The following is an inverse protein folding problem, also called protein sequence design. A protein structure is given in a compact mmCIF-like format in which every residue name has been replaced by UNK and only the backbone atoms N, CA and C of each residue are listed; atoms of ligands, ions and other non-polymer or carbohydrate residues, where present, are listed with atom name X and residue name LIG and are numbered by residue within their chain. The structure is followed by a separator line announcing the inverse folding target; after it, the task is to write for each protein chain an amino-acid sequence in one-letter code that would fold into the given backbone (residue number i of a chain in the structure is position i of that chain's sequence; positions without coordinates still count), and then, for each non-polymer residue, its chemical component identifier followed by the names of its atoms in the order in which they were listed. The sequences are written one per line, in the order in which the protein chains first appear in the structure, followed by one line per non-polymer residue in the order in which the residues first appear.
data_IF_089738003986
#
_entry.id   IF_089738003986
#
_cell.length_a   1.000
_cell.length_b   1.000
_cell.length_c   1.000
_cell.angle_alpha   90.00
_cell.angle_beta   90.00
_cell.angle_gamma   90.00
#
_symmetry.space_group_name_H-M   'P 1'
#
loop_
_entity.id
_entity.type
_entity.pdbx_description
1 polymer ?
#
# COMPACT_ATOMS: atom_id res chain seq x y z
N UNK A 1 -17.23 10.43 -14.10
CA UNK A 1 -17.93 10.29 -12.86
C UNK A 1 -16.51 9.52 -11.39
N UNK A 2 -17.07 9.27 -10.30
CA UNK A 2 -16.02 9.16 -9.22
C UNK A 2 -15.10 8.02 -9.10
N UNK A 3 -15.73 7.07 -9.86
CA UNK A 3 -14.40 5.81 -10.52
C UNK A 3 -13.48 6.48 -11.38
N UNK A 4 -13.77 7.32 -12.09
CA UNK A 4 -12.40 7.55 -12.71
C UNK A 4 -11.46 7.86 -11.77
N UNK A 5 -11.51 8.60 -11.34
CA UNK A 5 -11.14 9.79 -10.39
C UNK A 5 -9.56 8.93 -9.48
N UNK A 6 -10.50 7.57 -9.45
CA UNK A 6 -8.93 6.86 -8.33
C UNK A 6 -7.97 6.44 -9.41
N UNK A 7 -8.75 5.94 -10.79
CA UNK A 7 -7.84 5.70 -12.12
C UNK A 7 -6.89 6.92 -12.21
N UNK A 8 -7.46 8.32 -12.34
CA UNK A 8 -6.35 9.55 -12.59
C UNK A 8 -5.73 9.87 -11.97
N UNK A 9 -6.14 9.42 -10.18
CA UNK A 9 -4.90 10.14 -9.13
C UNK A 9 -4.02 8.59 -9.29
N UNK A 10 -4.45 7.57 -9.56
CA UNK A 10 -3.21 6.64 -9.86
C UNK A 10 -2.49 6.68 -11.19
N UNK A 11 -2.99 7.34 -12.22
CA UNK A 11 -2.11 7.34 -13.30
C UNK A 11 -1.25 8.62 -12.59
N UNK A 12 -1.68 9.98 -12.07
CA UNK A 12 -1.04 11.07 -11.68
C UNK A 12 0.82 10.54 -10.83
N UNK A 13 0.38 9.29 -10.23
CA UNK A 13 1.28 8.67 -9.29
C UNK A 13 2.32 7.84 -10.18
N UNK A 14 1.89 7.68 -10.76
CA UNK A 14 2.43 6.42 -12.13
C UNK A 14 3.67 7.43 -12.92
N UNK A 15 3.06 8.28 -13.87
CA UNK A 15 3.90 9.45 -14.30
C UNK A 15 5.26 10.09 -13.51
N UNK A 16 4.99 9.73 -12.27
CA UNK A 16 6.01 10.84 -11.01
C UNK A 16 6.89 9.61 -11.02
N UNK A 17 6.43 8.10 -10.57
CA UNK A 17 7.36 7.18 -10.54
C UNK A 17 8.08 6.30 -11.58
N UNK A 18 7.53 6.31 -12.89
CA UNK A 18 8.34 6.08 -14.33
C UNK A 18 9.69 7.33 -14.30
N UNK A 19 9.45 8.21 -14.18
CA UNK A 19 10.72 9.23 -13.92
C UNK A 19 11.79 8.87 -12.80
N UNK A 20 11.56 7.71 -11.97
CA UNK A 20 12.81 7.32 -11.00
C UNK A 20 13.39 5.89 -11.55
N UNK A 21 12.69 5.43 -12.68
CA UNK A 21 13.54 4.30 -13.16
C UNK A 21 13.35 3.03 -12.07
N UNK A 22 12.56 2.83 -11.22
CA UNK A 22 11.91 1.88 -10.42
C UNK A 22 10.85 1.51 -11.38
N UNK A 23 10.63 -0.27 -10.98
CA UNK A 23 10.15 -1.03 -11.16
C UNK A 23 8.86 -1.11 -10.36
N UNK A 24 7.61 -1.01 -10.76
CA UNK A 24 6.94 -1.40 -9.95
C UNK A 24 5.11 -1.47 -11.10
N UNK A 25 4.30 -2.12 -10.16
CA UNK A 25 2.19 -1.88 -10.55
C UNK A 25 1.90 -1.07 -9.85
N UNK A 26 0.42 -0.09 -10.06
CA UNK A 26 -0.37 0.82 -9.46
C UNK A 26 -1.45 -0.21 -9.60
N UNK A 27 -2.13 -0.35 -8.97
CA UNK A 27 -3.92 -0.18 -8.39
C UNK A 27 -4.08 1.02 -7.79
N UNK A 28 -5.42 0.92 -8.11
CA UNK A 28 -6.02 2.47 -8.03
C UNK A 28 -8.30 1.64 -7.91
N UNK A 29 -8.13 2.32 -6.85
CA UNK A 29 -9.71 1.99 -6.65
C UNK A 29 -10.36 3.51 -6.12
N UNK A 30 -11.84 3.30 -6.08
CA UNK A 30 -12.82 4.34 -5.20
C UNK A 30 -13.57 3.28 -4.86
N UNK A 31 -14.18 3.94 -3.37
CA UNK A 31 -15.15 2.54 -3.02
C UNK A 31 -16.20 3.04 -3.46
N UNK A 32 -17.28 1.88 -3.52
CA UNK A 32 -18.27 1.70 -3.74
C UNK A 32 -19.05 2.49 -3.04
N UNK A 33 -20.27 3.58 -3.24
CA UNK A 33 -21.33 4.08 -2.47
C UNK A 33 -22.07 2.94 -1.29
N UNK A 34 -22.15 1.46 -1.35
CA UNK A 34 -22.56 0.56 -0.79
C UNK A 34 -21.65 0.25 0.22
N UNK A 35 -20.01 0.46 0.02
CA UNK A 35 -19.52 -0.24 0.81
C UNK A 35 -18.61 0.90 1.73
N UNK A 36 -19.26 2.12 1.13
CA UNK A 36 -19.13 3.34 2.09
C UNK A 36 -19.62 3.40 3.46
N UNK A 37 -21.15 3.10 2.71
CA UNK A 37 -22.22 3.00 3.70
C UNK A 37 -22.35 2.24 4.78
N UNK A 38 -21.92 0.85 3.95
CA UNK A 38 -21.46 -0.12 5.18
C UNK A 38 -20.69 -0.19 5.98
N UNK A 39 -19.56 1.00 5.86
CA UNK A 39 -18.41 0.85 7.01
C UNK A 39 -18.90 1.79 7.40
N UNK A 40 -19.48 2.94 7.30
CA UNK A 40 -19.76 4.12 7.86
C UNK A 40 -20.73 3.42 9.40
N UNK A 41 -21.56 2.87 8.87
CA UNK A 41 -22.54 1.79 9.58
C UNK A 41 -21.71 1.04 10.48
N UNK A 42 -20.97 0.62 10.56
CA UNK A 42 -20.51 -0.84 11.02
C UNK A 42 -19.77 -0.34 12.08
N UNK A 43 -18.80 0.33 11.38
CA UNK A 43 -18.08 1.23 12.17
C UNK A 43 -18.84 2.89 13.30
N UNK A 44 -19.62 3.15 12.96
CA UNK A 44 -20.41 4.39 13.32
C UNK A 44 -20.11 4.79 15.16
N UNK A 45 -19.96 3.45 15.99
CA UNK A 45 -19.60 3.82 17.32
C UNK A 45 -18.34 4.41 17.84
N UNK A 46 -17.56 3.64 16.84
CA UNK A 46 -15.70 3.75 16.60
C UNK A 46 -15.65 5.34 16.36
N UNK A 47 -15.99 5.84 15.16
CA UNK A 47 -16.15 6.62 14.78
C UNK A 47 -16.72 8.31 15.20
N UNK A 48 -17.63 8.02 15.83
CA UNK A 48 -18.48 8.93 16.82
C UNK A 48 -17.14 8.98 18.09
N UNK A 49 -16.95 7.77 18.77
CA UNK A 49 -16.25 7.89 19.97
C UNK A 49 -14.58 8.11 20.07
N UNK A 50 -13.95 8.28 18.75
CA UNK A 50 -12.72 8.54 18.50
C UNK A 50 -13.00 10.10 17.22
N UNK A 51 -13.68 10.11 17.16
CA UNK A 51 -14.00 11.93 16.21
C UNK A 51 -13.28 11.20 15.04
N UNK A 52 -13.74 10.17 14.64
CA UNK A 52 -12.78 9.54 13.36
C UNK A 52 -13.89 9.91 11.99
N UNK A 53 -13.02 9.82 11.38
CA UNK A 53 -13.43 10.22 9.48
C UNK A 53 -12.94 9.12 8.56
N UNK A 54 -13.92 8.25 7.91
CA UNK A 54 -13.28 7.63 6.98
C UNK A 54 -12.20 8.12 6.09
N UNK A 55 -11.19 8.09 5.70
CA UNK A 55 -10.09 8.18 5.24
C UNK A 55 -9.80 7.81 3.81
N UNK A 56 -10.21 6.85 3.87
CA UNK A 56 -10.03 5.73 2.34
C UNK A 56 -10.84 6.00 1.58
N UNK A 57 -11.58 6.29 1.29
CA UNK A 57 -12.82 7.18 0.18
C UNK A 57 -11.94 6.60 -1.52
N UNK A 58 -10.63 7.01 -1.30
CA UNK A 58 -9.97 6.70 -2.80
C UNK A 58 -8.45 5.80 -2.51
N UNK A 59 -8.19 4.69 -2.40
CA UNK A 59 -7.03 3.96 -2.54
C UNK A 59 -5.62 3.28 -3.20
N UNK A 60 -4.95 3.75 -3.22
CA UNK A 60 -4.14 3.50 -4.14
C UNK A 60 -2.78 2.69 -3.80
N UNK A 61 -2.62 1.57 -4.52
CA UNK A 61 -1.50 0.70 -3.91
C UNK A 61 -0.73 0.54 -5.01
N UNK A 62 0.62 0.54 -4.56
CA UNK A 62 1.98 0.75 -5.27
C UNK A 62 2.45 -0.59 -4.84
N UNK A 63 3.16 -1.29 -6.10
CA UNK A 63 3.51 -2.59 -5.45
C UNK A 63 4.87 -2.93 -6.20
N UNK A 64 6.19 -2.87 -5.45
CA UNK A 64 7.27 -2.37 -6.33
C UNK A 64 8.07 -3.86 -6.56
N UNK A 65 8.80 -4.09 -7.58
CA UNK A 65 9.16 -5.15 -7.45
C UNK A 65 10.85 -5.11 -6.74
N UNK A 66 11.36 -4.39 -5.78
CA UNK A 66 12.10 -4.49 -5.21
C UNK A 66 11.84 -3.97 -3.59
N UNK A 67 12.78 -4.50 -2.90
CA UNK A 67 12.54 -3.93 -1.61
C UNK A 67 13.17 -2.50 -1.12
N UNK A 68 14.42 -2.29 -2.02
CA UNK A 68 15.34 -1.24 -1.74
C UNK A 68 14.61 -0.25 -2.71
N UNK A 69 13.57 0.06 -3.41
CA UNK A 69 12.81 1.03 -4.32
C UNK A 69 12.27 1.41 -2.66
N UNK A 70 11.67 0.95 -1.88
CA UNK A 70 10.47 1.51 -1.02
C UNK A 70 11.21 2.82 -0.18
N UNK A 71 12.36 3.13 0.16
CA UNK A 71 12.66 4.91 0.32
C UNK A 71 12.42 5.50 -1.17
N UNK A 72 12.90 5.22 -1.72
CA UNK A 72 12.27 5.86 -2.98
C UNK A 72 10.90 6.57 -3.39
N UNK A 73 10.75 5.36 -3.12
CA UNK A 73 8.82 5.51 -3.33
C UNK A 73 8.20 6.64 -1.79
N UNK A 74 8.70 6.23 -0.89
CA UNK A 74 8.42 6.67 0.45
C UNK A 74 8.80 8.20 0.29
N UNK A 75 9.48 8.73 -0.41
CA UNK A 75 10.39 9.97 -0.40
C UNK A 75 9.96 10.46 -1.65
N UNK A 76 9.40 10.23 -2.63
CA UNK A 76 8.56 10.63 -4.29
C UNK A 76 7.23 10.83 -3.14
N UNK A 77 6.60 10.27 -2.82
CA UNK A 77 5.11 10.22 -2.10
C UNK A 77 4.49 11.25 -1.35
N UNK A 78 5.80 11.05 -0.44
CA UNK A 78 5.80 12.60 0.75
C UNK A 78 6.33 13.73 0.36
N UNK A 79 7.44 13.67 -1.07
CA UNK A 79 7.24 15.14 -1.55
C UNK A 79 6.44 16.01 -2.43
N UNK A 80 5.47 14.88 -3.02
CA UNK A 80 4.24 14.95 -4.02
C UNK A 80 3.12 15.58 -3.37
N UNK A 81 2.95 14.88 -1.82
CA UNK A 81 1.69 14.71 -1.68
C UNK A 81 1.86 15.07 0.16
N UNK A 82 0.38 16.19 0.25
CA UNK A 82 0.81 16.80 2.14
C UNK A 82 0.14 15.08 2.58
N UNK A 83 1.27 13.73 3.43
CA UNK A 83 1.32 13.22 4.15
C UNK A 83 0.46 13.41 5.54
N UNK A 84 -0.61 13.06 5.98
CA UNK A 84 -0.83 12.70 7.73
C UNK A 84 -0.23 11.98 8.75
N UNK A 85 0.83 12.38 9.06
CA UNK A 85 1.55 10.86 9.68
C UNK A 85 1.10 10.96 10.93
N UNK A 86 0.28 11.04 11.46
CA UNK A 86 -0.67 10.66 12.71
C UNK A 86 -1.62 9.60 12.29
N UNK A 87 -2.24 9.69 11.15
CA UNK A 87 -3.20 9.07 10.38
C UNK A 87 -2.20 7.46 9.80
N UNK A 88 -1.27 7.95 9.11
CA UNK A 88 -0.26 7.02 8.24
C UNK A 88 0.36 5.87 9.53
N UNK A 89 0.48 5.09 8.87
CA UNK A 89 1.15 3.60 9.64
C UNK A 89 2.15 2.75 8.65
N UNK A 90 3.04 3.70 9.54
CA UNK A 90 4.70 2.14 9.15
C UNK A 90 5.05 1.26 10.20
N UNK A 91 4.60 -0.34 9.89
CA UNK A 91 5.22 -0.99 10.41
C UNK A 91 6.77 -1.05 10.47
N UNK A 92 7.85 -1.00 11.48
CA UNK A 92 9.16 -1.43 11.97
C UNK A 92 9.09 -2.51 11.94
N UNK A 93 10.27 -3.45 11.41
CA UNK A 93 10.52 -5.17 11.57
C UNK A 93 11.08 -5.18 13.34
N UNK A 94 10.54 -6.14 13.79
CA UNK A 94 11.16 -6.19 15.08
C UNK A 94 11.55 -7.63 14.52
N UNK A 95 13.20 -7.57 15.81
CA UNK A 95 14.29 -8.53 15.78
C UNK A 95 13.82 -10.00 16.00
N UNK A 96 12.70 -10.47 16.94
CA UNK A 96 12.26 -11.52 17.52
C UNK A 96 10.72 -11.51 16.62
N UNK A 97 10.43 -11.42 15.58
CA UNK A 97 9.01 -11.83 15.12
C UNK A 97 8.88 -10.82 13.81
N UNK A 98 8.58 -11.76 13.00
CA UNK A 98 7.92 -11.97 11.65
C UNK A 98 6.37 -11.47 11.65
N UNK A 99 6.07 -10.51 11.55
CA UNK A 99 4.82 -9.64 10.87
C UNK A 99 4.73 -9.36 9.92
N UNK A 100 3.46 -9.49 9.10
CA UNK A 100 3.40 -8.60 7.67
C UNK A 100 3.13 -7.34 8.28
N UNK A 101 4.26 -6.49 7.52
CA UNK A 101 4.56 -4.98 7.62
C UNK A 101 3.62 -4.13 6.79
N UNK A 102 3.49 -3.32 7.42
CA UNK A 102 2.08 -2.25 6.24
C UNK A 102 2.74 -0.93 6.79
N UNK A 103 2.52 -0.40 5.15
CA UNK A 103 3.46 1.23 5.14
C UNK A 103 1.74 2.10 4.23
N UNK A 104 1.08 2.13 5.33
CA UNK A 104 0.08 3.22 4.71
C UNK A 104 0.19 4.53 4.78
N UNK A 105 0.01 5.52 4.28
CA UNK A 105 -0.33 6.72 3.97
C UNK A 105 -1.17 7.55 3.61
N UNK A 106 -1.74 7.87 5.11
CA UNK A 106 -2.78 8.79 4.52
C UNK A 106 -2.43 10.47 4.13
N UNK A 107 -2.98 10.76 2.79
CA UNK A 107 -2.47 11.88 2.04
C UNK A 107 -3.75 12.75 1.68
N UNK A 108 -3.54 14.02 1.89
CA UNK A 108 -4.42 14.97 1.80
C UNK A 108 -5.14 15.07 0.34
N UNK A 109 -5.93 14.69 -0.40
CA UNK A 109 -6.07 14.80 -2.04
C UNK A 109 -6.30 16.04 -2.27
N UNK A 110 -5.38 16.19 -3.35
CA UNK A 110 -5.58 17.66 -4.56
C UNK A 110 -6.92 18.06 -4.33
N UNK A 111 -6.98 19.29 -4.76
CA UNK A 111 -8.26 20.17 -4.49
C UNK A 111 -8.89 19.95 -5.79
N UNK A 112 -8.30 19.36 -6.91
CA UNK A 112 -8.99 19.32 -8.18
C UNK A 112 -9.75 18.05 -8.28
N UNK A 113 -8.73 17.07 -7.35
CA UNK A 113 -10.01 16.42 -7.40
C UNK A 113 -11.01 16.27 -5.84
N UNK A 114 -10.91 16.71 -5.12
CA UNK A 114 -12.33 17.21 -4.75
C UNK A 114 -13.50 17.57 -4.79
N UNK A 115 -13.04 18.78 -5.68
CA UNK A 115 -14.03 19.23 -6.53
C UNK A 115 -14.93 18.39 -7.17
N UNK A 116 -14.86 17.15 -7.16
CA UNK A 116 -15.12 16.34 -8.09
C UNK A 116 -16.11 15.40 -7.36
N UNK A 117 -16.01 15.56 -5.98
CA UNK A 117 -17.05 15.29 -5.19
C UNK A 117 -18.17 16.12 -4.69
N UNK A 118 -19.34 15.83 -4.57
CA UNK A 118 -20.29 16.55 -4.15
C UNK A 118 -20.26 16.82 -2.59
N UNK A 119 -20.24 18.09 -2.85
CA UNK A 119 -19.41 18.74 -1.07
C UNK A 119 -20.02 18.49 -0.14
N UNK A 120 -21.27 17.43 0.06
CA UNK A 120 -22.58 16.96 1.15
C UNK A 120 -21.53 16.23 1.46
N UNK A 121 -20.37 15.32 0.78
CA UNK A 121 -19.99 14.27 0.64
C UNK A 121 -19.21 14.36 2.35
N UNK A 122 -18.33 14.85 2.29
CA UNK A 122 -17.54 15.74 3.14
C UNK A 122 -18.28 16.42 4.27
N UNK A 123 -19.45 17.37 4.11
CA UNK A 123 -19.70 17.81 5.22
C UNK A 123 -21.30 17.09 5.70
N UNK A 124 -21.69 16.21 5.46
CA UNK A 124 -23.40 15.39 6.10
C UNK A 124 -22.96 14.21 6.82
N UNK A 125 -21.35 13.72 5.95
CA UNK A 125 -20.78 12.52 6.18
C UNK A 125 -19.75 12.58 7.31
N UNK A 126 -18.90 11.55 7.58
CA UNK A 126 -17.72 11.33 8.54
C UNK A 126 -16.75 10.97 7.29
N UNK A 127 -16.70 11.67 6.20
CA UNK A 127 -15.70 11.28 4.92
C UNK A 127 -14.71 12.31 5.22
N UNK A 128 -13.72 12.28 5.01
CA UNK A 128 -12.31 13.10 5.01
C UNK A 128 -11.86 13.21 3.39
N UNK A 129 -11.39 14.32 3.24
CA UNK A 129 -11.03 14.67 1.92
C UNK A 129 -9.47 14.44 1.55
N UNK A 130 -9.36 12.97 2.00
CA UNK A 130 -8.06 12.07 1.61
C UNK A 130 -8.22 10.98 0.85
N UNK A 131 -7.02 10.99 0.62
CA UNK A 131 -6.78 9.32 0.02
C UNK A 131 -5.52 8.42 0.76
N UNK A 132 -5.93 6.93 0.28
CA UNK A 132 -4.66 5.92 1.27
C UNK A 132 -4.21 6.03 0.37
N UNK A 133 -2.22 5.38 -0.04
CA UNK A 133 -1.24 4.54 -0.15
C UNK A 133 -1.05 3.56 0.40
N UNK A 134 -1.02 2.19 0.09
CA UNK A 134 -0.16 1.59 0.31
C UNK A 134 1.00 1.18 -0.46
N UNK A 135 1.94 1.17 -0.04
CA UNK A 135 3.12 0.57 -0.51
C UNK A 135 3.56 -0.98 -0.16
N UNK A 136 3.99 -1.70 -1.08
CA UNK A 136 4.23 -2.87 -0.82
C UNK A 136 5.21 -3.37 -2.12
N UNK A 137 5.56 -4.80 -1.86
CA UNK A 137 6.52 -5.72 -2.73
C UNK A 137 5.59 -6.61 -3.65
N UNK A 138 6.25 -7.09 -4.61
CA UNK A 138 5.62 -8.05 -4.97
C UNK A 138 5.13 -9.11 -4.06
N UNK A 139 6.25 -9.51 -3.48
CA UNK A 139 6.25 -11.05 -2.43
C UNK A 139 5.05 -10.56 -1.39
N UNK A 140 5.36 -9.85 -0.80
CA UNK A 140 4.45 -9.17 0.13
C UNK A 140 2.97 -9.03 -0.50
N UNK A 141 2.53 -8.50 -1.08
CA UNK A 141 1.21 -7.94 -1.98
C UNK A 141 0.39 -9.68 -2.30
N UNK A 142 1.17 -10.86 -2.86
CA UNK A 142 0.47 -11.86 -2.77
C UNK A 142 0.24 -12.79 -1.30
N UNK A 143 1.01 -12.08 -0.19
CA UNK A 143 1.05 -12.80 0.80
C UNK A 143 -0.82 -12.18 1.34
N UNK A 144 -0.35 -10.94 1.31
CA UNK A 144 -1.83 -9.74 1.64
C UNK A 144 -3.12 -10.20 0.93
N UNK A 145 -2.94 -10.30 -0.16
CA UNK A 145 -4.14 -10.61 -1.25
C UNK A 145 -4.93 -12.30 -0.49
N UNK A 146 -3.79 -13.30 -0.34
CA UNK A 146 -4.36 -14.76 0.87
C UNK A 146 -4.95 -14.47 1.72
N UNK A 147 -4.07 -13.69 2.69
CA UNK A 147 -3.97 -13.04 3.97
C UNK A 147 -5.59 -12.39 4.16
N UNK A 148 -5.75 -11.32 3.44
CA UNK A 148 -7.32 -10.76 3.25
C UNK A 148 -8.05 -11.60 2.70
N UNK A 149 -8.36 -12.16 1.84
CA UNK A 149 -9.47 -12.94 1.49
C UNK A 149 -9.74 -14.07 2.00
N UNK A 150 -9.22 -15.33 2.61
CA UNK A 150 -8.80 -16.08 3.20
C UNK A 150 -8.96 -16.01 4.80
N UNK A 151 -8.16 -15.58 5.47
CA UNK A 151 -8.12 -15.34 6.99
C UNK A 151 -8.48 -14.14 7.69
N UNK A 152 -8.44 -13.10 6.68
CA UNK A 152 -9.25 -11.77 7.36
C UNK A 152 -10.35 -11.66 7.60
N UNK A 153 -11.17 -11.88 6.38
CA UNK A 153 -12.58 -11.90 6.13
C UNK A 153 -13.58 -13.05 6.59
N UNK A 154 -12.50 -14.46 6.78
CA UNK A 154 -13.38 -15.86 8.04
C UNK A 154 -12.35 -15.59 9.24
N UNK A 155 -12.39 -14.35 10.03
CA UNK A 155 -11.46 -14.64 11.26
C UNK A 155 -12.13 -15.13 12.03
N UNK A 156 -13.36 -15.70 12.40
CA UNK A 156 -13.92 -16.51 12.97
C UNK A 156 -13.78 -17.83 13.53
N UNK A 157 -13.81 -18.69 11.84
CA UNK A 157 -13.17 -20.05 11.82
C UNK A 157 -11.48 -19.66 11.70
N UNK A 158 -10.55 -19.20 11.44
CA UNK A 158 -9.22 -19.10 12.14
C UNK A 158 -8.98 -18.79 13.24
N UNK A 159 -10.17 -18.03 14.51
CA UNK A 159 -9.53 -18.15 15.69
C UNK A 159 -8.84 -19.69 16.17
N UNK A 160 -9.79 -20.11 15.66
CA UNK A 160 -10.22 -22.06 16.26
C UNK A 160 -8.85 -22.79 15.86
N UNK A 161 -8.00 -21.82 14.48
CA UNK A 161 -6.99 -22.61 14.09
C UNK A 161 -5.58 -21.77 14.35
N UNK A 162 -5.17 -22.10 15.46
CA UNK A 162 -3.51 -21.22 16.07
C UNK A 162 -2.65 -21.65 15.12
N UNK A 163 -3.00 -22.94 14.79
CA UNK A 163 -1.24 -23.65 14.35
C UNK A 163 -1.23 -23.20 12.34
N UNK A 164 -2.52 -22.99 12.18
CA UNK A 164 -2.61 -22.49 10.36
C UNK A 164 -2.11 -21.46 10.28
N UNK A 165 -2.91 -20.41 11.11
CA UNK A 165 -2.32 -18.77 11.48
C UNK A 165 -0.86 -18.74 11.82
N UNK A 166 -0.37 -19.57 12.61
CA UNK A 166 1.17 -19.58 12.27
C UNK A 166 1.71 -19.95 11.28
N UNK A 167 1.69 -21.17 10.30
CA UNK A 167 2.12 -21.85 9.58
C UNK A 167 1.86 -20.48 8.43
N UNK A 168 0.90 -19.74 8.29
CA UNK A 168 0.74 -18.68 7.42
C UNK A 168 1.78 -17.67 7.71
N UNK A 169 2.30 -17.44 8.44
CA UNK A 169 3.18 -16.38 9.37
C UNK A 169 4.40 -16.69 8.56
N UNK A 170 4.54 -17.75 8.80
CA UNK A 170 5.65 -18.29 8.37
C UNK A 170 6.18 -18.44 6.79
N UNK A 171 4.89 -18.46 6.26
CA UNK A 171 5.06 -18.25 4.97
C UNK A 171 5.63 -17.09 4.30
N UNK A 172 4.61 -15.98 5.44
CA UNK A 172 5.03 -14.67 5.37
C UNK A 172 6.47 -14.21 5.47
N UNK A 173 7.22 -14.81 6.19
CA UNK A 173 8.62 -14.88 6.97
C UNK A 173 9.52 -15.16 5.66
N UNK A 174 9.15 -16.32 5.12
CA UNK A 174 9.65 -16.56 4.25
C UNK A 174 10.45 -15.86 2.51
N UNK A 175 8.57 -15.11 2.34
CA UNK A 175 8.55 -14.21 1.58
C UNK A 175 9.39 -13.07 1.42
N UNK A 176 9.69 -12.50 2.90
CA UNK A 176 10.56 -11.58 3.46
C UNK A 176 12.14 -11.71 2.74
N UNK A 177 12.19 -13.26 3.55
CA UNK A 177 13.37 -13.69 3.43
C UNK A 177 13.90 -13.63 1.84
N UNK A 178 12.96 -14.12 0.67
CA UNK A 178 13.39 -14.12 -0.61
C UNK A 178 13.03 -12.61 -1.31
N UNK A 179 12.07 -11.58 -0.86
CA UNK A 179 12.48 -10.18 -1.05
C UNK A 179 14.13 -9.62 -0.84
N UNK A 180 14.51 -10.12 0.27
CA UNK A 180 15.92 -9.94 0.45
C UNK A 180 16.78 -10.21 -0.52
N UNK A 181 16.78 -12.12 -0.90
CA UNK A 181 17.49 -12.24 -1.22
C UNK A 181 17.59 -12.22 -3.00
N UNK A 182 16.51 -11.87 -3.38
CA UNK A 182 16.25 -11.35 -4.41
C UNK A 182 17.04 -10.12 -4.95
N UNK A 183 16.92 -9.01 -4.01
CA UNK A 183 18.08 -7.61 -4.48
C UNK A 183 19.66 -8.34 -3.71
N UNK A 184 19.75 -9.18 -3.43
CA UNK A 184 20.89 -9.41 -3.06
C UNK A 184 21.50 -10.25 -4.40
N UNK A 185 20.89 -11.25 -5.13
CA UNK A 185 21.29 -11.42 -6.50
C UNK A 185 21.49 -10.69 -7.27
N UNK A 186 20.55 -10.04 -7.45
CA UNK A 186 20.62 -8.59 -8.73
C UNK A 186 22.07 -7.81 -8.22
N UNK A 187 22.28 -7.54 -6.86
CA UNK A 187 23.48 -6.55 -6.96
C UNK A 187 24.89 -7.44 -7.36
N UNK A 188 24.98 -9.12 -7.42
CA UNK A 188 25.85 -9.82 -6.98
C UNK A 188 25.91 -9.81 -8.89
N UNK A 189 24.67 -10.27 -9.82
CA UNK A 189 25.02 -10.24 -11.11
C UNK A 189 25.43 -8.78 -11.79
N UNK A 190 24.95 -7.22 -11.15
CA UNK A 190 25.25 -6.15 -11.58
C UNK A 190 26.98 -6.12 -11.24
N UNK A 191 27.41 -6.68 -10.52
CA UNK A 191 28.82 -6.38 -9.92
C UNK A 191 30.09 -7.53 -10.96
N UNK A 192 28.79 -8.62 -11.53
CA UNK A 192 29.64 -9.72 -12.44
C UNK A 192 29.66 -8.86 -13.71
N UNK A 193 28.56 -8.04 -14.33
CA UNK A 193 28.35 -7.39 -15.27
C UNK A 193 29.92 -6.05 -15.02
N UNK A 194 29.29 -6.03 -14.35
CA UNK A 194 30.64 -4.61 -14.40
C UNK A 194 32.45 -5.15 -14.33
N UNK A 195 32.84 -6.51 -13.30
CA UNK A 195 33.61 -6.79 -14.05
C UNK A 195 34.12 -7.37 -15.50
N UNK A 196 33.11 -7.63 -16.17
CA UNK A 196 33.02 -7.96 -17.73
C UNK A 196 32.86 -7.01 -18.33
N UNK A 197 32.78 -5.57 -17.88
CA UNK A 197 32.74 -4.22 -18.68
C UNK A 197 31.57 -4.06 -19.05
N UNK A 198 30.67 -4.70 -18.96
CA UNK A 198 29.30 -5.24 -19.92
C UNK A 198 28.28 -3.99 -18.90
N UNK A 199 28.60 -2.33 -19.22
CA UNK A 199 28.25 -1.36 -18.44
C UNK A 199 26.59 -1.46 -18.50
N UNK A 200 25.96 -1.44 -19.42
CA UNK A 200 24.40 -1.63 -19.75
C UNK A 200 24.00 -2.84 -19.44
N UNK A 201 24.38 -3.95 -19.40
CA UNK A 201 23.80 -5.00 -18.44
C UNK A 201 23.81 -4.67 -16.82
N UNK A 202 25.07 -3.90 -16.52
CA UNK A 202 25.17 -3.32 -15.18
C UNK A 202 24.17 -2.60 -14.53
N UNK A 203 23.48 -1.98 -15.68
CA UNK A 203 22.48 -0.75 -14.87
C UNK A 203 20.91 -1.39 -15.57
N UNK A 204 21.20 -2.21 -16.02
CA UNK A 204 19.67 -2.88 -16.04
C UNK A 204 19.17 -3.51 -14.65
N UNK A 205 20.15 -4.16 -14.32
CA UNK A 205 20.40 -5.45 -12.69
C UNK A 205 20.46 -4.45 -11.17
#
# INVERSE_FOLDING_TARGET
GIQNLGKELGHAIQKKLEKSGIYFRIFARVKEAGSVWHKLEWKKQEYLERDKKLQDIAGIRIVLYYMDDIPICKELLKSTYSVIEKDSHEDIPKVNEFNPLRMNYVCHMPEEFVKRFPEELFTNYRIDKTFEVQIRTTFSEGWHEVDHDVRYKHKEEWAQHYEFSRELNGIYATLEVCDRSMVNLLERLAYQNYKNRQIEAMIRN
#
